data_IF_495582763983
#
_entry.id   IF_495582763983
#
_cell.length_a   1.000
_cell.length_b   1.000
_cell.length_c   1.000
_cell.angle_alpha   90.00
_cell.angle_beta   90.00
_cell.angle_gamma   90.00
#
_symmetry.space_group_name_H-M   'P 1'
#
loop_
_entity.id
_entity.type
_entity.pdbx_description
1 polymer ?
#
# COMPACT_ATOMS: atom_id res chain seq x y z
N UNK A 1 -5.51 -18.14 9.05
CA UNK A 1 -4.17 -18.67 8.81
C UNK A 1 -3.83 -17.11 8.38
N UNK A 2 -3.25 -16.44 9.30
CA UNK A 2 -2.03 -15.18 8.79
C UNK A 2 -1.38 -15.23 7.72
N UNK A 3 -1.74 -14.62 6.51
CA UNK A 3 -0.14 -14.89 5.41
C UNK A 3 0.77 -13.48 6.02
N UNK A 4 1.67 -14.03 5.79
CA UNK A 4 3.10 -12.76 6.81
C UNK A 4 3.63 -12.32 5.27
N UNK A 5 2.98 -11.13 4.71
CA UNK A 5 3.99 -10.37 3.14
C UNK A 5 5.04 -10.21 3.45
N UNK A 6 6.84 -10.26 3.22
CA UNK A 6 8.05 -10.25 3.37
C UNK A 6 8.21 -9.65 1.97
N UNK A 7 8.60 -8.09 2.35
CA UNK A 7 9.53 -7.57 1.16
C UNK A 7 10.80 -7.16 2.14
N UNK A 8 11.73 -7.61 1.15
CA UNK A 8 12.96 -8.01 1.58
C UNK A 8 13.52 -6.50 0.14
N UNK A 9 13.97 -5.64 0.78
CA UNK A 9 14.60 -4.48 -0.29
C UNK A 9 16.14 -5.04 0.22
N UNK A 10 16.49 -4.93 -1.24
CA UNK A 10 18.10 -5.85 -0.94
C UNK A 10 19.04 -4.25 -1.11
N UNK A 11 19.66 -3.46 -0.40
CA UNK A 11 20.55 -2.94 -0.82
C UNK A 11 21.87 -3.28 -0.62
N UNK A 12 22.32 -3.28 -1.91
CA UNK A 12 23.82 -3.57 -2.09
C UNK A 12 24.62 -2.39 -1.90
N UNK A 13 25.45 -2.48 -0.80
CA UNK A 13 26.14 -2.45 0.12
C UNK A 13 26.37 -2.24 1.23
N UNK A 14 26.80 -3.01 2.28
CA UNK A 14 26.94 -2.92 3.54
C UNK A 14 25.58 -3.23 4.46
N UNK A 15 24.58 -4.52 4.09
CA UNK A 15 23.85 -5.34 5.25
C UNK A 15 23.42 -4.50 6.07
N UNK A 16 22.04 -3.92 5.94
CA UNK A 16 21.03 -4.35 6.93
C UNK A 16 19.40 -4.01 5.74
N UNK A 17 18.73 -5.59 5.48
CA UNK A 17 18.03 -6.03 5.34
C UNK A 17 16.61 -5.83 6.27
N UNK A 18 16.27 -4.34 6.02
CA UNK A 18 15.03 -4.00 6.59
C UNK A 18 14.14 -5.04 6.06
N UNK A 19 13.89 -6.33 5.91
CA UNK A 19 12.75 -6.83 5.93
C UNK A 19 11.77 -7.17 6.57
N UNK A 20 10.90 -5.91 6.29
CA UNK A 20 9.19 -5.61 7.20
C UNK A 20 8.38 -6.88 6.71
N UNK A 21 7.72 -7.33 7.53
CA UNK A 21 6.87 -8.20 7.39
C UNK A 21 5.92 -7.79 7.77
N UNK A 22 4.50 -7.61 6.77
CA UNK A 22 3.59 -7.22 6.54
C UNK A 22 2.46 -8.41 7.23
N UNK A 23 1.36 -8.08 7.67
CA UNK A 23 0.40 -8.97 8.18
C UNK A 23 -0.41 -8.51 7.56
N UNK A 24 -0.92 -9.33 6.46
CA UNK A 24 -2.63 -9.61 6.06
C UNK A 24 -3.65 -9.25 7.05
N UNK A 25 -4.30 -8.09 7.14
CA UNK A 25 -5.53 -8.24 8.44
C UNK A 25 -6.30 -8.24 7.46
N UNK A 26 -6.73 -7.73 6.58
CA UNK A 26 -8.27 -7.42 5.84
C UNK A 26 -8.00 -7.75 3.99
N UNK A 27 -9.06 -8.74 3.67
CA UNK A 27 -9.03 -8.97 2.25
C UNK A 27 -9.90 -7.33 1.46
N UNK A 28 -9.23 -7.77 0.16
CA UNK A 28 -10.34 -7.06 -0.88
C UNK A 28 -12.01 -7.94 -0.96
N UNK A 29 -12.53 -7.20 -1.22
CA UNK A 29 -14.28 -7.49 -1.40
C UNK A 29 -15.22 -7.07 -1.06
N UNK A 30 -16.40 -8.09 -0.74
CA UNK A 30 -17.74 -7.66 0.26
C UNK A 30 -16.98 -8.17 1.17
N UNK A 31 -16.77 -7.74 2.51
CA UNK A 31 -16.82 -8.00 3.65
C UNK A 31 -18.32 -7.24 4.92
N UNK A 32 -18.63 -7.95 6.19
CA UNK A 32 -19.00 -6.59 6.83
C UNK A 32 -18.17 -6.24 7.38
N UNK A 33 -18.34 -4.80 7.73
CA UNK A 33 -17.90 -3.92 8.18
C UNK A 33 -17.77 -3.88 9.57
N UNK A 34 -16.14 -3.67 10.24
CA UNK A 34 -16.02 -3.83 11.27
C UNK A 34 -16.57 -3.56 12.60
N UNK A 35 -17.17 -2.15 12.48
CA UNK A 35 -17.60 -1.60 13.54
C UNK A 35 -18.99 -1.37 13.42
N UNK A 36 -19.93 -2.28 12.35
CA UNK A 36 -20.85 -1.62 12.09
C UNK A 36 -22.32 -2.84 11.72
N UNK A 37 -21.41 -4.06 11.51
CA UNK A 37 -22.04 -5.24 10.74
C UNK A 37 -22.49 -5.08 9.91
N UNK A 38 -22.72 -3.72 8.91
CA UNK A 38 -23.19 -3.92 7.39
C UNK A 38 -21.88 -4.14 6.75
N UNK A 39 -22.69 -4.91 4.64
CA UNK A 39 -21.82 -5.18 4.06
C UNK A 39 -21.18 -4.12 3.56
N UNK A 40 -19.71 -3.67 3.56
CA UNK A 40 -18.85 -2.82 2.69
C UNK A 40 -18.17 -3.60 1.98
N UNK A 41 -17.55 -2.79 0.85
CA UNK A 41 -16.72 -3.39 -0.02
C UNK A 41 -15.34 -2.79 0.25
N UNK A 42 -13.93 -3.18 0.27
CA UNK A 42 -13.01 -3.18 0.93
C UNK A 42 -12.32 -3.13 -0.67
N UNK A 43 -11.84 -1.39 -0.81
CA UNK A 43 -11.25 -1.67 -2.53
C UNK A 43 -10.10 -1.99 -2.48
N UNK A 44 -9.11 -2.26 -1.37
CA UNK A 44 -7.97 -2.69 -1.09
C UNK A 44 -7.85 -3.81 -0.04
N UNK A 45 -6.29 -4.07 0.26
CA UNK A 45 -5.97 -4.80 1.16
C UNK A 45 -5.28 -4.00 2.48
N UNK A 46 -5.70 -4.66 3.61
CA UNK A 46 -4.69 -3.85 4.62
C UNK A 46 -3.64 -4.64 5.09
N UNK A 47 -2.67 -4.35 5.11
CA UNK A 47 -1.37 -5.23 5.94
C UNK A 47 -0.96 -4.05 7.26
N UNK A 48 -1.02 -4.72 7.68
CA UNK A 48 -0.31 -4.58 9.26
C UNK A 48 0.86 -4.36 9.64
N UNK A 49 1.71 -3.17 9.95
CA UNK A 49 2.81 -3.35 10.55
C UNK A 49 3.16 -2.04 11.21
N UNK A 50 4.38 -2.39 11.60
CA UNK A 50 4.98 -1.16 12.66
C UNK A 50 4.71 0.28 12.01
N UNK A 51 4.40 1.28 13.06
CA UNK A 51 4.49 2.51 12.60
C UNK A 51 5.96 2.82 12.34
N UNK A 52 5.58 3.78 10.98
CA UNK A 52 6.66 4.29 10.40
C UNK A 52 7.80 3.13 9.40
N UNK A 53 7.40 2.01 9.38
CA UNK A 53 7.82 1.23 8.69
C UNK A 53 7.83 1.22 7.52
N UNK A 54 8.82 0.78 6.63
CA UNK A 54 8.92 1.49 5.22
C UNK A 54 8.39 0.51 3.98
N UNK A 55 7.45 2.14 2.81
CA UNK A 55 6.32 1.22 2.69
C UNK A 55 7.43 1.53 1.38
N UNK A 56 8.06 0.07 0.41
CA UNK A 56 8.41 0.33 -1.18
C UNK A 56 7.25 0.12 -1.92
N UNK A 57 7.05 0.44 -3.51
CA UNK A 57 6.39 0.64 -4.14
C UNK A 57 6.17 -0.79 -4.83
N UNK A 58 5.21 -1.07 -4.70
CA UNK A 58 5.15 -2.47 -5.64
C UNK A 58 5.43 -2.90 -7.06
N UNK A 59 5.05 -1.74 -7.63
CA UNK A 59 5.75 -1.92 -9.13
C UNK A 59 6.01 -0.45 -9.75
N UNK A 60 7.09 -0.02 -10.76
CA UNK A 60 7.53 0.79 -11.00
C UNK A 60 6.59 1.76 -11.89
N UNK A 61 6.94 2.98 -11.41
CA UNK A 61 5.70 3.96 -12.37
C UNK A 61 6.00 5.49 -11.67
N UNK A 62 5.31 6.03 -12.53
CA UNK A 62 5.55 7.80 -12.20
C UNK A 62 4.13 8.07 -10.95
N UNK A 63 4.90 8.78 -9.96
CA UNK A 63 3.57 9.33 -8.89
C UNK A 63 3.19 10.41 -9.47
N UNK A 64 1.43 10.46 -9.26
CA UNK A 64 0.73 10.99 -9.97
C UNK A 64 -0.30 11.89 -8.64
N UNK A 65 0.05 11.47 -7.51
CA UNK A 65 -0.82 12.42 -6.45
C UNK A 65 0.35 11.67 -4.82
N UNK A 66 0.89 12.59 -4.68
CA UNK A 66 0.68 12.27 -3.32
C UNK A 66 0.22 13.38 -1.97
N UNK A 67 -0.06 13.13 -0.87
CA UNK A 67 -0.35 14.24 -0.05
C UNK A 67 -1.96 13.84 0.83
N UNK A 68 -2.80 14.49 1.64
CA UNK A 68 -3.71 14.04 1.88
C UNK A 68 -5.10 13.86 1.25
N UNK A 69 -5.82 13.00 1.58
CA UNK A 69 -6.85 12.25 0.64
C UNK A 69 -7.94 12.02 1.65
N UNK A 70 -8.78 12.51 2.31
CA UNK A 70 -10.29 12.39 3.12
C UNK A 70 -9.72 11.18 4.04
N UNK A 71 -10.30 10.13 4.09
CA UNK A 71 -10.84 9.47 4.49
C UNK A 71 -9.40 8.50 4.46
N UNK A 72 -8.70 8.30 3.07
CA UNK A 72 -7.21 7.83 3.14
C UNK A 72 -6.87 8.33 3.81
N UNK A 73 -6.42 9.36 4.32
CA UNK A 73 -5.30 9.93 5.61
C UNK A 73 -4.17 10.42 4.19
N UNK A 74 -2.59 10.73 4.48
CA UNK A 74 -1.50 10.71 3.57
C UNK A 74 -1.70 9.58 2.30
N UNK A 75 -1.75 9.67 0.83
CA UNK A 75 -1.20 8.45 0.00
C UNK A 75 -0.32 9.27 -0.93
N UNK A 76 0.35 7.96 -1.44
CA UNK A 76 0.68 8.42 -2.63
C UNK A 76 -0.10 7.24 -3.85
N UNK A 77 -0.28 7.92 -4.92
CA UNK A 77 -0.68 7.36 -5.94
C UNK A 77 0.21 7.31 -7.35
N UNK A 78 0.51 6.07 -7.93
CA UNK A 78 1.20 5.47 -8.94
C UNK A 78 0.72 5.23 -9.78
N UNK A 79 1.05 5.68 -11.14
CA UNK A 79 0.41 5.30 -12.56
C UNK A 79 1.60 4.41 -12.88
N UNK A 80 1.18 3.01 -13.22
CA UNK A 80 2.48 2.19 -14.17
C UNK A 80 2.02 2.09 -15.58
N UNK A 81 1.26 3.33 -16.06
CA UNK A 81 0.89 3.07 -17.70
C UNK A 81 -0.25 1.83 -17.85
N UNK A 82 -0.79 1.86 -18.73
CA UNK A 82 -2.29 0.64 -19.32
C UNK A 82 -2.88 0.86 -18.31
N UNK A 83 -3.44 2.58 -18.02
CA UNK A 83 -4.57 2.12 -16.65
C UNK A 83 -4.51 1.60 -15.38
N UNK A 84 -2.99 1.09 -15.40
CA UNK A 84 -2.95 0.51 -14.22
C UNK A 84 -2.26 1.80 -12.80
N UNK A 85 -2.70 1.59 -11.58
CA UNK A 85 -2.69 2.16 -10.88
C UNK A 85 -2.05 1.33 -9.55
N UNK A 86 -1.05 1.99 -8.47
CA UNK A 86 -1.16 1.65 -7.25
C UNK A 86 -1.75 2.40 -6.24
N UNK A 87 -2.23 2.45 -5.47
CA UNK A 87 -2.18 3.63 -4.05
C UNK A 87 -2.38 2.72 -2.55
N UNK A 88 -1.37 3.97 -2.45
CA UNK A 88 -0.73 3.62 -0.73
C UNK A 88 -1.48 4.66 -0.02
N UNK A 89 -1.87 4.03 1.25
CA UNK A 89 -2.66 4.64 2.28
C UNK A 89 -2.27 4.84 3.70
N UNK A 90 -3.30 5.92 4.46
CA UNK A 90 -2.65 5.75 5.98
C UNK A 90 -1.46 6.06 6.03
N UNK A 91 -0.93 6.93 5.23
CA UNK A 91 1.23 7.27 5.51
C UNK A 91 1.23 7.87 6.56
N UNK A 92 2.40 7.90 7.39
CA UNK A 92 2.69 8.46 8.25
C UNK A 92 3.92 10.21 7.73
N UNK A 93 4.27 9.29 7.07
CA UNK A 93 5.69 10.08 6.33
C UNK A 93 5.86 9.84 4.40
N UNK A 94 5.48 10.97 3.38
CA UNK A 94 5.62 10.33 2.29
C UNK A 94 6.91 10.62 1.68
N UNK A 95 8.04 10.35 0.83
CA UNK A 95 9.19 10.37 0.87
C UNK A 95 9.50 11.22 -0.84
N UNK A 96 8.32 11.34 -1.45
CA UNK A 96 8.32 11.32 -2.89
C UNK A 96 7.37 12.55 -3.53
N UNK A 97 7.28 12.90 -4.66
CA UNK A 97 6.56 14.00 -5.18
C UNK A 97 6.00 13.57 -6.72
N UNK A 98 4.68 14.48 -6.54
CA UNK A 98 4.22 14.30 -7.85
C UNK A 98 5.26 14.33 -8.94
N UNK A 99 4.87 13.50 -9.95
CA UNK A 99 6.03 13.52 -11.76
C UNK A 99 7.16 12.74 -11.36
N UNK A 100 7.35 12.23 -10.01
CA UNK A 100 8.76 11.67 -9.51
C UNK A 100 8.65 9.99 -10.32
N UNK A 101 9.55 9.71 -11.07
CA UNK A 101 9.04 8.35 -11.39
C UNK A 101 10.24 7.47 -10.42
N UNK A 102 9.35 6.46 -9.74
CA UNK A 102 10.42 4.74 -8.94
C UNK A 102 10.02 4.00 -9.61
N UNK A 103 11.44 3.38 -9.12
CA UNK A 103 11.22 1.92 -9.29
C UNK A 103 10.46 0.91 -8.10
N UNK A 104 10.44 -0.21 -8.63
CA UNK A 104 9.56 -1.31 -7.85
C UNK A 104 10.82 -1.48 -6.53
N UNK A 105 9.98 -1.92 -5.53
CA UNK A 105 11.28 -1.70 -4.53
C UNK A 105 11.34 -0.49 -3.81
N UNK A 106 11.50 0.34 -4.92
CA UNK A 106 11.94 1.77 -3.91
C UNK A 106 10.98 2.09 -3.03
N UNK A 107 11.99 2.83 -1.57
CA UNK A 107 11.03 3.42 -0.69
C UNK A 107 9.80 4.66 -0.75
N UNK A 108 9.06 4.62 -0.58
CA UNK A 108 7.71 6.01 -1.06
C UNK A 108 7.08 6.54 0.13
N UNK A 109 6.97 5.77 0.95
CA UNK A 109 6.41 6.49 2.26
C UNK A 109 6.68 5.59 3.41
N UNK A 110 5.87 6.10 4.54
CA UNK A 110 5.99 4.94 6.13
C UNK A 110 4.84 4.82 6.50
N UNK A 111 4.77 3.68 7.10
CA UNK A 111 3.13 3.01 7.52
C UNK A 111 2.74 3.85 8.68
N UNK A 112 1.89 4.28 8.63
CA UNK A 112 0.91 5.65 9.55
C UNK A 112 -0.50 4.97 9.89
N UNK A 113 -1.23 5.84 10.46
CA UNK A 113 -1.99 5.74 11.00
C UNK A 113 -3.87 7.13 10.25
N UNK A 114 -3.04 7.49 9.89
CA UNK A 114 -3.61 8.80 9.67
C UNK A 114 -4.88 8.26 8.56
N UNK A 115 -5.65 9.58 8.46
CA UNK A 115 -6.92 9.24 8.36
C UNK A 115 -8.01 8.40 8.76
N UNK A 116 -8.86 7.57 8.23
CA UNK A 116 -9.86 6.84 8.65
C UNK A 116 -9.28 5.25 9.17
N UNK A 117 -8.13 5.24 9.92
CA UNK A 117 -6.96 4.60 10.36
C UNK A 117 -7.74 3.72 11.85
N UNK A 118 -7.68 2.62 11.85
CA UNK A 118 -7.91 1.89 13.61
C UNK A 118 -6.40 1.56 14.17
N UNK A 119 -5.52 1.89 13.64
CA UNK A 119 -3.87 1.16 14.15
C UNK A 119 -3.57 1.21 12.73
N UNK A 120 -1.74 1.27 13.47
CA UNK A 120 -1.04 1.38 12.19
C UNK A 120 -0.91 0.19 10.84
N UNK A 121 -1.32 0.30 9.77
CA UNK A 121 -1.10 -0.65 8.67
C UNK A 121 -0.96 0.22 7.23
N UNK A 122 -0.61 -0.36 6.48
CA UNK A 122 -0.70 0.04 4.83
C UNK A 122 -1.96 -0.53 4.05
N UNK A 123 -2.94 0.56 3.77
CA UNK A 123 -4.14 0.18 2.95
C UNK A 123 -3.70 0.35 1.82
N UNK A 124 -3.74 -0.80 0.74
CA UNK A 124 -2.86 -0.71 -0.36
C UNK A 124 -4.16 -1.10 -1.54
N UNK A 125 -4.24 -0.47 -2.99
CA UNK A 125 -5.19 -0.69 -3.89
C UNK A 125 -4.31 -1.27 -4.73
N UNK A 126 -4.93 -1.49 -6.01
CA UNK A 126 -4.93 -1.84 -7.09
C UNK A 126 -5.92 -1.24 -8.19
N UNK A 127 -5.59 -0.57 -8.70
CA UNK A 127 -6.69 -0.65 -9.94
C UNK A 127 -6.07 -0.73 -11.47
N UNK A 128 -7.10 -1.36 -12.59
CA UNK A 128 -7.01 -1.83 -13.44
C UNK A 128 -8.11 -0.94 -14.62
N UNK A 129 -7.82 -0.35 -15.46
CA UNK A 129 -9.01 -0.16 -16.69
C UNK A 129 -10.08 0.69 -15.78
N UNK A 130 -9.83 1.68 -14.74
CA UNK A 130 -10.91 2.33 -13.59
C UNK A 130 -11.73 1.24 -13.22
N UNK A 131 -11.16 0.27 -12.46
CA UNK A 131 -11.64 -0.80 -11.52
C UNK A 131 -10.95 -1.02 -10.93
N UNK A 132 -11.48 -1.16 -9.42
CA UNK A 132 -10.63 -1.92 -8.41
C UNK A 132 -10.26 -3.71 -8.68
N UNK A 133 -9.50 -3.94 -7.87
CA UNK A 133 -8.75 -5.15 -8.48
C UNK A 133 -8.06 -5.86 -7.13
N UNK A 134 -8.08 -6.96 -6.88
CA UNK A 134 -7.88 -7.87 -5.86
C UNK A 134 -6.22 -7.77 -5.97
N UNK A 135 -5.28 -6.56 -4.91
CA UNK A 135 -4.34 -6.35 -5.28
C UNK A 135 -3.33 -7.66 -4.57
N UNK A 136 -3.78 -8.47 -3.66
CA UNK A 136 -2.47 -10.18 -3.67
C UNK A 136 -2.43 -10.74 -4.79
N UNK A 137 -3.18 -10.09 -6.15
CA UNK A 137 -2.00 -10.31 -7.29
C UNK A 137 -0.73 -10.24 -7.60
N UNK A 138 -0.17 -9.31 -7.09
CA UNK A 138 0.80 -8.28 -7.09
C UNK A 138 1.84 -9.15 -6.45
N UNK A 139 1.24 -10.24 -5.51
CA UNK A 139 2.47 -11.12 -4.79
C UNK A 139 2.59 -12.33 -5.01
N UNK A 140 1.65 -13.15 -6.15
CA UNK A 140 1.36 -14.04 -6.80
C UNK A 140 2.86 -14.51 -7.89
N UNK A 141 3.44 -13.74 -8.17
CA UNK A 141 4.54 -14.11 -9.71
C UNK A 141 3.91 -14.35 -10.46
N UNK A 142 4.10 -13.65 -11.43
CA UNK A 142 3.42 -14.31 -12.61
C UNK A 142 5.15 -14.44 -13.33
#
# INVERSE_FOLDING_TARGET
MKRIIVFCILFIFGFVTVCNAFTLTSEFGWREHPINGKKSFHSGIDLAADYGAPIPAMWSGQIVFYGEYGGYGNIVLIDHGNNRYTLYAHCSELYVSAGQYVEEGQVIAAVGSTGYSTGPHLHLELWENGQYVDPMIIFRGD
#
